data_IF_040294148802
#
_entry.id   IF_040294148802
#
_cell.length_a   1.000
_cell.length_b   1.000
_cell.length_c   1.000
_cell.angle_alpha   90.00
_cell.angle_beta   90.00
_cell.angle_gamma   90.00
#
_symmetry.space_group_name_H-M   'P 1'
#
loop_
_entity.id
_entity.type
_entity.pdbx_description
1 polymer ?
#
# COMPACT_ATOMS: atom_id res chain seq x y z
N UNK A 1 1.49 11.74 0.87
CA UNK A 1 0.37 11.49 0.24
C UNK A 1 -0.85 11.06 1.35
N UNK A 2 -1.90 10.63 1.44
CA UNK A 2 -2.81 10.26 2.12
C UNK A 2 -2.55 8.99 1.93
N UNK A 3 -3.02 8.09 2.66
CA UNK A 3 -3.20 6.69 2.81
C UNK A 3 -3.68 6.28 1.98
N UNK A 4 -4.82 6.47 1.59
CA UNK A 4 -5.90 6.50 0.47
C UNK A 4 -5.33 6.44 -1.01
N UNK A 5 -4.32 7.11 -0.97
CA UNK A 5 -4.06 7.86 -2.46
C UNK A 5 -3.14 6.80 -2.80
N UNK A 6 -2.33 6.32 -1.66
CA UNK A 6 -0.92 5.02 -1.59
C UNK A 6 -1.90 3.82 -2.19
N UNK A 7 -2.65 3.49 -1.65
CA UNK A 7 -3.64 2.60 -1.54
C UNK A 7 -4.32 2.47 -3.24
N UNK A 8 -4.97 3.59 -3.59
CA UNK A 8 -5.24 3.99 -4.99
C UNK A 8 -3.99 3.61 -6.13
N UNK A 9 -3.00 3.87 -6.03
CA UNK A 9 -1.25 3.98 -6.76
C UNK A 9 -0.82 2.39 -7.13
N UNK A 10 -1.32 1.77 -6.11
CA UNK A 10 -0.38 0.47 -5.62
C UNK A 10 -1.60 -0.52 -6.51
N UNK A 11 -3.10 -0.08 -6.34
CA UNK A 11 -3.62 -1.17 -7.28
C UNK A 11 -4.00 -0.72 -8.59
N UNK A 12 -3.57 0.68 -9.19
CA UNK A 12 -3.03 0.96 -10.43
C UNK A 12 -2.23 0.35 -11.11
N UNK A 13 -1.51 -0.23 -10.47
CA UNK A 13 -0.45 -1.00 -10.72
C UNK A 13 -0.59 -2.54 -10.71
N UNK A 14 -1.55 -3.02 -10.60
CA UNK A 14 -1.87 -4.24 -10.65
C UNK A 14 -1.36 -5.17 -9.17
N UNK A 15 -1.67 -4.64 -8.11
CA UNK A 15 -1.94 -5.00 -6.56
C UNK A 15 -3.25 -5.45 -6.56
N UNK A 16 -3.86 -6.78 -6.07
CA UNK A 16 -5.06 -6.79 -5.67
C UNK A 16 -5.17 -6.86 -4.10
N UNK A 17 -6.42 -6.37 -3.61
CA UNK A 17 -6.72 -6.77 -1.95
C UNK A 17 -6.79 -8.12 -2.25
N UNK A 18 -6.03 -8.41 -1.10
CA UNK A 18 -5.97 -10.16 -0.75
C UNK A 18 -7.38 -10.11 0.34
N UNK A 19 -6.89 -9.35 1.62
CA UNK A 19 -7.65 -9.42 2.77
C UNK A 19 -7.35 -7.99 3.71
N UNK A 20 -8.52 -8.28 4.36
CA UNK A 20 -8.39 -6.22 4.98
C UNK A 20 -8.81 -6.72 6.97
N UNK A 21 -7.49 -6.58 7.69
CA UNK A 21 -7.52 -6.36 9.24
C UNK A 21 -7.70 -5.47 9.49
N UNK A 22 -8.95 -4.93 9.91
CA UNK A 22 -8.84 -3.56 10.69
C UNK A 22 -8.59 -2.63 9.48
N UNK A 23 -8.03 -1.56 9.66
CA UNK A 23 -7.24 -0.32 9.06
C UNK A 23 -6.24 -0.84 8.00
N UNK A 24 -5.48 -2.31 8.27
CA UNK A 24 -4.33 -2.40 7.51
C UNK A 24 -5.50 -3.93 6.26
N UNK A 25 -4.90 -2.92 4.81
CA UNK A 25 -5.06 -3.15 3.67
C UNK A 25 -3.57 -4.17 2.85
N UNK A 26 -4.24 -5.80 3.19
CA UNK A 26 -3.15 -6.67 2.53
C UNK A 26 -3.08 -6.79 1.12
N UNK A 27 -2.30 -6.25 0.29
CA UNK A 27 -2.40 -6.52 -0.90
C UNK A 27 -1.26 -7.63 -1.74
N UNK A 28 -1.81 -8.20 -2.87
CA UNK A 28 -0.31 -8.88 -3.09
C UNK A 28 -0.38 -8.76 -4.87
N UNK A 29 0.49 -9.33 -5.20
CA UNK A 29 0.83 -9.34 -6.99
C UNK A 29 1.82 -9.95 -6.88
N UNK A 30 2.00 -11.05 -7.72
CA UNK A 30 2.60 -12.64 -8.19
C UNK A 30 2.72 -12.74 -6.35
N UNK A 31 4.42 -13.09 -6.06
CA UNK A 31 5.05 -13.69 -5.07
C UNK A 31 5.22 -12.93 -4.26
N UNK A 32 4.26 -11.61 -4.42
CA UNK A 32 5.23 -10.55 -2.94
C UNK A 32 3.55 -9.75 -2.48
N UNK A 33 3.53 -9.82 -1.48
CA UNK A 33 2.89 -9.06 -0.33
C UNK A 33 2.79 -7.73 0.79
N UNK A 34 2.31 -7.09 0.22
CA UNK A 34 2.46 -5.48 1.10
C UNK A 34 1.18 -5.66 1.86
N UNK A 35 1.25 -4.85 3.14
CA UNK A 35 0.72 -4.33 4.47
C UNK A 35 0.66 -2.62 4.24
N UNK A 36 -0.43 -1.77 4.04
CA UNK A 36 -1.11 -0.77 4.11
C UNK A 36 -1.74 -0.23 4.96
N UNK A 37 -1.40 0.66 6.10
CA UNK A 37 -2.49 0.66 6.74
C UNK A 37 -2.91 2.47 6.12
N UNK A 38 -4.32 1.92 6.50
CA UNK A 38 -5.20 3.42 6.00
C UNK A 38 -6.56 3.27 7.13
N UNK A 39 -6.02 4.78 7.64
CA UNK A 39 -6.47 5.58 8.57
C UNK A 39 -7.08 6.90 8.16
N UNK A 40 -7.26 7.30 6.89
CA UNK A 40 -7.73 8.58 6.41
C UNK A 40 -6.92 9.52 6.86
N UNK A 41 -5.37 9.60 6.74
CA UNK A 41 -4.65 10.19 7.44
C UNK A 41 -3.44 10.63 6.32
N UNK A 42 -2.46 11.21 6.57
CA UNK A 42 -1.26 11.54 5.77
C UNK A 42 0.01 10.25 5.89
N UNK A 43 0.41 9.80 5.52
CA UNK A 43 1.49 8.96 5.68
C UNK A 43 2.59 9.32 5.87
N UNK A 44 3.44 8.90 6.90
CA UNK A 44 4.82 9.22 7.07
C UNK A 44 5.95 8.98 5.83
N UNK A 45 6.69 10.29 5.53
CA UNK A 45 7.39 10.13 4.21
C UNK A 45 7.60 8.71 4.20
N UNK A 46 8.61 8.55 5.21
CA UNK A 46 9.60 6.99 5.71
C UNK A 46 9.05 5.53 5.31
N UNK A 47 7.68 5.79 5.93
CA UNK A 47 6.52 4.37 5.24
C UNK A 47 6.48 4.59 3.98
N UNK A 48 5.97 5.79 3.48
CA UNK A 48 5.64 5.67 2.23
C UNK A 48 6.61 5.38 1.16
N UNK A 49 8.14 5.84 1.51
CA UNK A 49 8.85 5.68 1.23
C UNK A 49 9.40 3.94 0.96
N UNK A 50 9.17 3.00 1.99
CA UNK A 50 9.54 1.63 2.07
C UNK A 50 8.32 0.84 1.44
N UNK A 51 7.21 1.23 1.31
CA UNK A 51 6.17 0.84 1.06
C UNK A 51 6.13 0.71 -0.65
N UNK A 52 6.46 1.90 -1.06
CA UNK A 52 6.86 2.50 -2.59
C UNK A 52 8.07 1.36 -3.51
N UNK A 53 9.02 1.77 -2.60
CA UNK A 53 10.63 1.02 -2.72
C UNK A 53 10.10 -1.11 -2.67
N UNK A 54 9.51 -1.05 -2.00
CA UNK A 54 9.39 -2.43 -1.53
C UNK A 54 8.12 -2.92 -2.92
N UNK A 55 7.25 -2.20 -3.32
CA UNK A 55 6.47 -2.01 -4.66
C UNK A 55 7.18 -2.09 -6.26
N UNK A 56 8.08 -1.63 -5.94
CA UNK A 56 9.04 -1.11 -7.15
C UNK A 56 8.84 0.07 -7.86
N UNK A 57 7.88 0.95 -7.17
CA UNK A 57 7.73 2.10 -7.51
C UNK A 57 8.86 3.53 -7.20
N UNK A 58 9.89 3.03 -6.32
CA UNK A 58 10.89 4.08 -6.74
C UNK A 58 12.29 3.28 -6.01
#
# INVERSE_FOLDING_TARGET
MKDKELLNLLLKNDWKIDRIKGSHYILVKMNQTISVPVHGKDMKKGLENAILKQAGLK
#
